data_IF_765124081506
#
_entry.id   IF_765124081506
#
_cell.length_a   1.000
_cell.length_b   1.000
_cell.length_c   1.000
_cell.angle_alpha   90.00
_cell.angle_beta   90.00
_cell.angle_gamma   90.00
#
_symmetry.space_group_name_H-M   'P 1'
#
loop_
_entity.id
_entity.type
_entity.pdbx_description
1 polymer ?
#
# COMPACT_ATOMS: atom_id res chain seq x y z
N UNK A 1 16.26 9.89 -0.97
CA UNK A 1 15.09 10.48 -0.45
C UNK A 1 15.32 10.40 0.81
N UNK A 2 14.72 11.87 1.07
CA UNK A 2 15.16 12.38 2.42
C UNK A 2 14.26 12.89 3.12
N UNK A 3 13.34 12.29 3.08
CA UNK A 3 11.98 12.71 4.11
C UNK A 3 12.15 11.44 4.87
N UNK A 4 12.25 11.77 6.12
CA UNK A 4 12.02 11.20 7.52
C UNK A 4 10.80 11.79 7.54
N UNK A 5 10.08 10.25 8.39
CA UNK A 5 8.48 10.77 9.46
C UNK A 5 8.87 11.75 10.50
N UNK A 6 10.16 11.66 11.79
CA UNK A 6 10.51 12.75 12.46
C UNK A 6 10.50 14.33 11.99
N UNK A 7 11.23 14.38 11.40
CA UNK A 7 10.77 15.55 10.20
C UNK A 7 9.77 16.37 9.52
N UNK A 8 9.05 15.14 8.99
CA UNK A 8 7.82 15.45 8.26
C UNK A 8 6.60 15.78 9.83
N UNK A 9 6.76 15.68 10.84
CA UNK A 9 5.92 15.46 12.18
C UNK A 9 6.11 17.32 12.99
N UNK A 10 7.78 17.66 12.56
CA UNK A 10 7.80 19.00 13.25
C UNK A 10 7.26 20.00 12.07
N UNK A 11 7.76 19.85 10.89
CA UNK A 11 7.27 20.51 9.43
C UNK A 11 5.67 20.83 9.90
N UNK A 12 4.81 19.44 10.57
CA UNK A 12 3.37 19.81 10.58
C UNK A 12 3.07 20.57 11.91
N UNK A 13 3.64 20.20 13.33
CA UNK A 13 3.66 21.26 13.91
C UNK A 13 3.82 22.87 13.79
N UNK A 14 4.84 23.07 12.32
CA UNK A 14 5.27 24.33 12.41
C UNK A 14 4.18 25.06 11.63
N UNK A 15 3.74 24.42 10.62
CA UNK A 15 2.48 24.68 9.66
C UNK A 15 1.29 25.05 10.38
N UNK A 16 1.02 24.56 11.63
CA UNK A 16 -0.19 24.41 12.52
C UNK A 16 0.18 25.83 13.44
N UNK A 17 1.56 25.87 13.77
CA UNK A 17 1.87 27.25 14.40
C UNK A 17 1.49 28.77 14.00
N UNK A 18 1.61 28.40 12.49
CA UNK A 18 1.54 29.84 11.35
C UNK A 18 0.29 29.50 11.01
N UNK A 19 -0.45 28.71 11.20
CA UNK A 19 -1.88 29.10 11.32
C UNK A 19 -2.28 28.44 9.59
N UNK A 20 -1.69 27.82 9.25
CA UNK A 20 -1.73 27.34 7.53
C UNK A 20 -3.38 26.17 7.87
N UNK A 21 -4.30 26.60 6.96
CA UNK A 21 -4.84 25.69 6.51
C UNK A 21 -5.10 24.14 7.03
N UNK A 22 -5.47 23.68 7.73
CA UNK A 22 -5.65 21.71 8.26
C UNK A 22 -5.58 21.40 6.83
N UNK A 23 -6.32 21.61 5.96
CA UNK A 23 -6.66 21.07 4.68
C UNK A 23 -5.48 21.12 3.93
N UNK A 24 -4.39 22.36 3.43
CA UNK A 24 -3.84 22.35 3.14
C UNK A 24 -2.09 21.73 3.80
N UNK A 25 -2.13 21.56 4.94
CA UNK A 25 -1.30 20.69 5.40
C UNK A 25 -1.20 19.24 5.18
N UNK A 26 -2.98 18.37 5.17
CA UNK A 26 -3.17 17.27 4.33
C UNK A 26 -2.39 17.20 3.26
N UNK A 27 -3.12 17.89 2.31
CA UNK A 27 -3.18 17.52 1.01
C UNK A 27 -1.37 17.61 0.95
N UNK A 28 -0.33 18.44 1.51
CA UNK A 28 0.82 18.25 1.60
C UNK A 28 1.69 16.91 2.00
N UNK A 29 0.67 16.61 2.85
CA UNK A 29 1.30 14.96 3.27
C UNK A 29 0.54 14.03 2.19
N UNK A 30 -0.49 14.17 1.69
CA UNK A 30 -0.90 12.89 0.24
C UNK A 30 0.19 13.24 -0.57
N UNK A 31 0.30 14.12 -0.76
CA UNK A 31 1.72 14.64 -1.85
C UNK A 31 2.76 14.04 -1.82
N UNK A 32 3.82 14.17 -0.43
CA UNK A 32 4.90 13.73 -0.36
C UNK A 32 4.78 12.28 -0.45
N UNK A 33 3.67 11.69 0.14
CA UNK A 33 3.72 10.00 -0.06
C UNK A 33 3.03 9.38 -1.04
N UNK A 34 2.33 10.50 -2.44
CA UNK A 34 2.23 9.96 -3.60
C UNK A 34 3.67 10.16 -4.54
N UNK A 35 4.62 11.15 -4.53
CA UNK A 35 5.38 11.78 -4.80
C UNK A 35 6.68 10.22 -4.64
N UNK A 36 6.49 9.89 -3.56
CA UNK A 36 7.70 9.12 -2.96
C UNK A 36 7.28 7.47 -3.70
N UNK A 37 5.57 7.24 -3.52
CA UNK A 37 5.29 5.78 -4.63
C UNK A 37 5.67 6.04 -6.15
N UNK A 38 5.54 7.60 -6.49
CA UNK A 38 5.65 7.60 -8.01
C UNK A 38 7.33 7.39 -8.36
N UNK A 39 8.39 7.77 -7.29
CA UNK A 39 9.93 7.58 -7.55
C UNK A 39 9.97 6.52 -7.39
N UNK A 40 9.39 4.96 -6.80
CA UNK A 40 9.57 4.15 -6.85
C UNK A 40 9.06 3.61 -7.80
N UNK A 41 7.88 4.13 -8.22
CA UNK A 41 6.95 3.35 -9.64
C UNK A 41 8.16 3.37 -10.59
N UNK A 42 8.69 4.65 -10.76
CA UNK A 42 9.71 5.08 -12.18
C UNK A 42 11.07 4.37 -12.00
N UNK A 43 11.19 3.88 -11.15
CA UNK A 43 12.25 2.88 -10.86
C UNK A 43 12.15 1.82 -11.58
N UNK A 44 11.12 1.32 -11.04
CA UNK A 44 10.37 -0.21 -11.34
C UNK A 44 10.31 -0.06 -13.06
N UNK A 45 9.95 0.74 -13.27
CA UNK A 45 9.30 1.11 -14.59
C UNK A 45 7.39 1.14 -14.99
N UNK A 46 6.60 1.73 -14.68
CA UNK A 46 5.37 2.11 -14.61
C UNK A 46 4.35 1.71 -15.71
N UNK A 47 3.67 0.59 -15.89
CA UNK A 47 2.90 0.18 -16.70
C UNK A 47 2.15 1.04 -16.47
N UNK A 48 0.91 0.81 -17.58
CA UNK A 48 -0.39 0.97 -17.48
C UNK A 48 -1.65 0.62 -16.87
N UNK A 49 -2.64 0.53 -16.06
CA UNK A 49 -3.59 0.01 -14.82
C UNK A 49 -3.04 0.27 -13.66
N UNK A 50 -2.18 1.13 -13.01
CA UNK A 50 -2.09 1.36 -11.77
C UNK A 50 -3.49 1.22 -10.98
N UNK A 51 -3.11 -0.08 -10.08
CA UNK A 51 -4.06 -0.27 -8.63
C UNK A 51 -3.60 0.25 -7.44
N UNK A 52 -4.79 1.25 -6.32
CA UNK A 52 -4.26 1.74 -5.39
C UNK A 52 -5.09 0.45 -4.44
N UNK A 53 -4.45 -0.30 -3.73
CA UNK A 53 -4.53 -1.26 -2.86
C UNK A 53 -4.02 -1.14 -1.09
N UNK A 54 -4.64 -1.87 -0.75
CA UNK A 54 -4.52 -1.33 0.99
C UNK A 54 -5.36 -0.28 1.37
N UNK A 55 -4.95 0.22 2.91
CA UNK A 55 -6.09 1.29 3.89
C UNK A 55 -6.24 2.41 3.37
N UNK A 56 -5.80 3.27 2.34
CA UNK A 56 -5.80 4.37 1.69
C UNK A 56 -7.24 4.43 0.29
N UNK A 57 -7.14 3.52 0.56
CA UNK A 57 -8.09 3.01 -1.41
C UNK A 57 -9.47 4.05 -0.78
N UNK A 58 -9.99 4.55 0.42
CA UNK A 58 -11.20 4.91 0.62
C UNK A 58 -10.37 6.55 1.06
N UNK A 59 -9.50 6.82 0.87
CA UNK A 59 -9.46 8.08 0.98
C UNK A 59 -9.49 9.05 -0.35
N UNK A 60 -9.92 9.93 -0.51
CA UNK A 60 -10.39 10.40 -1.88
C UNK A 60 -9.35 11.77 -2.02
N UNK A 61 -8.71 12.34 -1.08
CA UNK A 61 -7.28 13.17 -0.60
C UNK A 61 -5.99 12.64 -0.81
N UNK A 62 -5.78 11.08 -1.05
CA UNK A 62 -5.10 10.27 -1.53
C UNK A 62 -4.83 9.94 -2.83
N UNK A 63 -5.99 9.59 -3.03
CA UNK A 63 -6.89 8.94 -4.42
C UNK A 63 -5.98 10.40 -5.26
N UNK A 64 -6.60 11.41 -4.85
CA UNK A 64 -6.53 12.12 -6.10
C UNK A 64 -5.02 13.05 -5.97
N UNK A 65 -4.57 13.00 -4.76
CA UNK A 65 -3.00 13.25 -5.38
C UNK A 65 -1.39 12.31 -5.85
N UNK A 66 -2.35 11.25 -6.08
CA UNK A 66 -2.11 10.07 -6.43
C UNK A 66 -1.84 10.16 -8.22
N UNK A 67 -3.24 10.63 -8.59
CA UNK A 67 -3.85 10.75 -9.80
C UNK A 67 -3.00 11.91 -10.60
N UNK A 68 -3.07 12.39 -9.70
CA UNK A 68 -2.24 14.30 -10.07
C UNK A 68 -0.99 13.84 -10.18
N UNK A 69 -0.08 13.17 -9.59
CA UNK A 69 1.36 12.91 -9.04
C UNK A 69 1.79 11.82 -10.54
N UNK A 70 0.70 10.67 -10.58
CA UNK A 70 1.70 9.30 -11.44
C UNK A 70 1.21 10.28 -13.28
N UNK A 71 0.32 10.70 -13.63
CA UNK A 71 -0.43 11.15 -14.28
C UNK A 71 -0.90 10.28 -15.75
N UNK A 72 -1.27 9.16 -14.92
CA UNK A 72 -2.19 8.13 -15.46
C UNK A 72 -3.33 7.79 -14.92
N UNK A 73 -4.15 7.07 -15.44
CA UNK A 73 -5.40 6.81 -14.19
C UNK A 73 -5.07 5.85 -13.09
N UNK A 74 -5.63 5.66 -12.27
CA UNK A 74 -5.12 5.15 -11.16
C UNK A 74 -6.96 3.86 -10.80
N UNK A 75 -6.50 3.08 -10.59
CA UNK A 75 -7.64 1.95 -10.15
C UNK A 75 -8.10 2.36 -8.81
N UNK A 76 -9.24 2.04 -8.56
CA UNK A 76 -9.75 2.41 -6.89
C UNK A 76 -10.80 1.78 -6.68
N UNK A 77 -10.63 0.51 -6.03
CA UNK A 77 -11.77 -0.60 -5.76
C UNK A 77 -12.43 -0.40 -4.59
N UNK A 78 -13.16 -0.11 -3.63
CA UNK A 78 -13.58 -0.04 -2.24
C UNK A 78 -12.79 -1.68 -1.57
N UNK A 79 -12.98 -2.87 -2.44
CA UNK A 79 -12.66 -4.04 -1.92
C UNK A 79 -11.17 -4.39 -1.84
N UNK A 80 -10.48 -3.39 -2.63
CA UNK A 80 -8.99 -3.42 -2.89
C UNK A 80 -8.47 -3.02 -1.30
N UNK A 81 -9.33 -2.89 -0.36
CA UNK A 81 -8.65 -2.91 1.28
C UNK A 81 -8.50 -3.88 1.59
N UNK A 82 -8.63 -5.34 0.83
CA UNK A 82 -8.79 -6.65 1.62
C UNK A 82 -7.99 -7.29 0.73
N UNK A 83 -7.27 -6.79 -0.80
CA UNK A 83 -6.40 -7.08 -1.17
C UNK A 83 -5.24 -8.18 -0.27
N UNK A 84 -4.42 -7.79 0.23
CA UNK A 84 -3.76 -8.46 1.05
C UNK A 84 -4.27 -9.91 1.62
N UNK A 85 -4.80 -9.63 2.69
CA UNK A 85 -5.84 -10.81 2.90
C UNK A 85 -5.77 -11.98 1.88
N UNK A 86 -7.04 -11.31 1.14
CA UNK A 86 -6.87 -12.47 -0.22
C UNK A 86 -5.74 -13.26 -0.41
N UNK A 87 -4.69 -12.28 -0.97
CA UNK A 87 -3.92 -12.56 -1.66
C UNK A 87 -2.73 -13.59 -0.75
N UNK A 88 -2.87 -13.38 0.81
CA UNK A 88 -2.19 -14.23 1.24
C UNK A 88 -2.97 -15.49 1.58
N UNK A 89 -4.63 -15.81 2.16
CA UNK A 89 -5.49 -16.78 1.63
C UNK A 89 -5.17 -17.47 0.40
N UNK A 90 -5.09 -17.11 -0.73
CA UNK A 90 -4.70 -17.84 -2.12
C UNK A 90 -3.67 -18.66 -1.62
N UNK A 91 -2.27 -18.17 -1.41
CA UNK A 91 -0.96 -18.53 -0.94
C UNK A 91 -1.17 -19.68 -0.28
N UNK A 92 -1.64 -19.53 0.38
CA UNK A 92 -2.11 -20.37 1.61
C UNK A 92 -3.21 -21.61 0.85
N UNK A 93 -4.01 -21.33 0.46
CA UNK A 93 -4.29 -22.95 -0.58
C UNK A 93 -3.87 -23.24 -1.62
N UNK A 94 -3.26 -22.38 -2.27
CA UNK A 94 -2.36 -22.89 -3.34
C UNK A 94 -1.09 -24.14 -2.52
N UNK A 95 -0.53 -23.52 -1.42
CA UNK A 95 0.67 -24.52 -0.97
C UNK A 95 -0.13 -25.59 -0.50
N UNK A 96 -1.36 -25.16 0.28
CA UNK A 96 -1.98 -27.04 0.81
C UNK A 96 -2.28 -27.58 -0.46
N UNK A 97 -3.08 -27.52 -1.55
CA UNK A 97 -3.67 -28.12 -2.48
C UNK A 97 -1.89 -28.88 -3.32
N UNK A 98 -0.64 -27.76 -3.21
CA UNK A 98 0.54 -28.76 -3.56
C UNK A 98 0.99 -29.50 -2.62
N UNK A 99 0.63 -29.67 -1.51
CA UNK A 99 1.26 -30.74 -0.04
C UNK A 99 0.32 -31.83 -0.49
N UNK A 100 -1.14 -31.75 -0.96
CA UNK A 100 -1.86 -32.94 -1.22
C UNK A 100 -1.85 -33.73 -2.34
N UNK A 101 -1.15 -32.80 -3.60
CA UNK A 101 -0.66 -33.73 -4.71
C UNK A 101 1.02 -34.22 -4.31
N UNK A 102 1.84 -33.59 -3.51
CA UNK A 102 2.92 -34.40 -3.52
C UNK A 102 3.01 -35.92 -2.79
N UNK A 103 3.53 -37.01 -3.18
CA UNK A 103 3.52 -37.76 -3.29
C UNK A 103 4.29 -37.85 -1.10
N UNK A 104 3.08 -38.80 -0.34
CA UNK A 104 3.50 -39.18 0.98
C UNK A 104 5.13 -39.59 0.80
N UNK A 105 5.69 -38.82 1.04
CA UNK A 105 7.06 -38.86 1.50
C UNK A 105 7.25 -39.30 3.21
N UNK A 106 6.95 -40.44 3.82
CA UNK A 106 7.04 -40.16 5.43
C UNK A 106 7.67 -39.60 6.12
N UNK A 107 7.38 -38.85 6.93
CA UNK A 107 8.30 -38.26 7.90
C UNK A 107 7.05 -37.38 9.19
N UNK A 108 6.64 -38.44 9.99
CA UNK A 108 6.18 -37.77 11.73
C UNK A 108 4.68 -36.84 11.40
N UNK A 109 4.15 -37.55 11.56
CA UNK A 109 2.55 -36.99 11.58
C UNK A 109 2.35 -36.84 13.10
N UNK A 110 3.78 -36.21 13.90
CA UNK A 110 3.66 -36.12 15.51
C UNK A 110 2.95 -34.76 15.77
N UNK A 111 3.20 -33.67 15.29
CA UNK A 111 2.65 -32.11 15.46
C UNK A 111 1.58 -31.50 14.46
N UNK A 112 0.48 -32.24 14.84
CA UNK A 112 -0.91 -31.34 14.65
C UNK A 112 -1.93 -31.62 15.66
N UNK A 113 -1.89 -30.28 16.60
CA UNK A 113 -2.47 -30.20 17.65
C UNK A 113 -2.31 -30.35 18.92
N UNK A 114 -1.83 -29.13 19.36
CA UNK A 114 -1.32 -28.89 20.71
C UNK A 114 -1.06 -27.06 21.05
#
# INVERSE_FOLDING_TARGET
SSVCAVLAETEIINNVAEGVPLADILMGVFLSLAQRAHALMRYVGVQPEVTLVGGLVRNVGMVKALRDTVGIDVNVAPDAYYAAALGSALLGHSRLQKLAQAPVVGGDAACRTS
#
